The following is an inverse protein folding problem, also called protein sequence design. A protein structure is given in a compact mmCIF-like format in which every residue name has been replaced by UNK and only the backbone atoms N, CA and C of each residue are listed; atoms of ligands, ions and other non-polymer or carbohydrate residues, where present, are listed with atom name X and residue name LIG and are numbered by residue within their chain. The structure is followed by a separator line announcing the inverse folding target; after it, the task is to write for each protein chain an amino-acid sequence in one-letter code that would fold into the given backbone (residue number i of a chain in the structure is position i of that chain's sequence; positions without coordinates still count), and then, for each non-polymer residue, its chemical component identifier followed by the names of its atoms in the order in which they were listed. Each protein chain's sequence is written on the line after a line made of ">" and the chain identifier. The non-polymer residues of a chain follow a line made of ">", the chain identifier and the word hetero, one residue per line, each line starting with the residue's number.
data_IF_534119729302
#
_entry.id   IF_534119729302
#
_cell.length_a   1.000
_cell.length_b   1.000
_cell.length_c   1.000
_cell.angle_alpha   90.00
_cell.angle_beta   90.00
_cell.angle_gamma   90.00
#
_symmetry.space_group_name_H-M   'P 1'
#
loop_
_entity.id
_entity.type
_entity.pdbx_description
1 polymer ?
#
# COMPACT_ATOMS: atom_id res chain seq x y z
N UNK A 1 -21.20 19.31 -17.43
CA UNK A 1 -20.95 17.79 -17.75
C UNK A 1 -20.18 17.39 -16.09
N UNK A 2 -21.09 15.95 -15.76
CA UNK A 2 -20.46 15.77 -14.59
C UNK A 2 -18.19 15.40 -14.65
N UNK A 3 -18.22 15.03 -13.42
CA UNK A 3 -16.32 14.91 -13.80
C UNK A 3 -16.29 13.31 -13.40
N UNK A 4 -15.40 12.98 -14.35
CA UNK A 4 -14.86 11.39 -14.36
C UNK A 4 -14.28 11.35 -12.90
N UNK A 5 -13.92 10.42 -12.35
CA UNK A 5 -13.45 9.70 -11.38
C UNK A 5 -12.73 8.71 -10.99
N UNK A 6 -11.36 8.47 -10.87
CA UNK A 6 -10.67 7.33 -11.32
C UNK A 6 -10.62 6.68 -9.60
N UNK A 7 -10.91 5.48 -9.39
CA UNK A 7 -10.70 5.01 -7.83
C UNK A 7 -10.05 3.49 -8.48
N UNK A 8 -8.78 3.15 -7.55
CA UNK A 8 -8.04 2.42 -7.16
C UNK A 8 -8.17 1.60 -6.75
N UNK A 9 -8.60 0.17 -6.98
CA UNK A 9 -8.88 -1.33 -5.83
C UNK A 9 -10.29 -0.94 -5.45
N UNK A 10 -11.14 -2.30 -6.14
CA UNK A 10 -12.62 -2.69 -5.76
C UNK A 10 -12.45 -3.54 -4.43
N UNK A 11 -11.69 -2.90 -3.45
CA UNK A 11 -11.92 -3.28 -2.00
C UNK A 11 -12.84 -2.31 -1.35
N UNK A 12 -13.21 -2.93 0.32
CA UNK A 12 -14.36 -2.13 1.08
C UNK A 12 -14.29 -0.53 0.58
N UNK A 13 -12.60 -0.24 0.63
CA UNK A 13 -12.99 1.84 0.45
C UNK A 13 -13.12 1.86 -1.37
N UNK A 14 -13.08 1.20 -1.77
CA UNK A 14 -13.09 1.47 -3.85
C UNK A 14 -14.70 1.43 -3.45
N UNK A 15 -15.82 0.21 -2.55
CA UNK A 15 -16.88 0.37 -2.79
C UNK A 15 -17.92 1.40 -2.64
N UNK A 16 -17.02 1.95 -1.16
CA UNK A 16 -17.23 3.49 -0.64
C UNK A 16 -17.19 4.65 -1.37
N UNK A 17 -16.42 4.34 -1.91
CA UNK A 17 -15.42 5.16 -3.25
C UNK A 17 -16.87 5.37 -4.35
N UNK A 18 -16.81 4.30 -5.01
CA UNK A 18 -17.86 4.28 -6.04
C UNK A 18 -19.43 4.84 -5.60
N UNK A 19 -19.78 4.47 -4.76
CA UNK A 19 -20.96 4.91 -4.08
C UNK A 19 -21.17 6.28 -3.67
N UNK A 20 -20.21 7.01 -2.78
CA UNK A 20 -20.39 8.20 -3.06
C UNK A 20 -19.94 9.32 -3.71
N UNK A 21 -19.29 8.80 -4.48
CA UNK A 21 -18.82 9.53 -6.15
C UNK A 21 -20.65 9.68 -6.93
N UNK A 22 -20.96 8.29 -6.97
CA UNK A 22 -22.35 8.41 -7.87
C UNK A 22 -24.16 9.39 -6.80
N UNK A 23 -23.81 9.01 -5.07
CA UNK A 23 -24.44 10.18 -4.96
C UNK A 23 -24.47 11.98 -5.06
N UNK A 24 -22.86 12.05 -5.15
CA UNK A 24 -22.81 13.55 -5.67
C UNK A 24 -22.98 13.62 -7.05
N UNK A 25 -23.46 13.02 -7.69
CA UNK A 25 -23.73 13.23 -9.40
C UNK A 25 -22.30 13.07 -10.26
N UNK A 26 -21.29 12.27 -10.23
CA UNK A 26 -20.02 12.26 -10.02
C UNK A 26 -19.89 10.68 -10.86
N UNK A 27 -19.05 10.29 -12.32
CA UNK A 27 -19.05 9.52 -13.05
C UNK A 27 -17.64 8.42 -12.71
N UNK A 28 -17.94 7.61 -11.65
CA UNK A 28 -16.51 6.90 -10.95
C UNK A 28 -16.80 5.69 -12.31
N UNK A 29 -15.35 5.26 -12.62
CA UNK A 29 -14.70 4.30 -12.98
C UNK A 29 -13.43 3.39 -11.63
N UNK A 30 -13.83 2.44 -11.08
CA UNK A 30 -13.28 1.89 -10.92
C UNK A 30 -12.11 0.82 -11.61
N UNK A 31 -10.92 0.25 -11.08
CA UNK A 31 -9.73 -0.45 -11.29
C UNK A 31 -9.31 -1.47 -10.32
N UNK A 32 -9.98 -2.59 -10.74
CA UNK A 32 -9.35 -3.64 -10.09
C UNK A 32 -8.82 -4.68 -10.55
N UNK A 33 -7.60 -4.75 -10.03
CA UNK A 33 -6.39 -5.81 -10.48
C UNK A 33 -7.00 -7.10 -10.71
N UNK A 34 -7.77 -7.83 -9.70
CA UNK A 34 -8.19 -9.51 -10.31
C UNK A 34 -9.34 -9.30 -10.49
N UNK A 35 -9.85 -10.62 -10.26
CA UNK A 35 -10.90 -10.57 -11.07
C UNK A 35 -12.31 -10.84 -10.03
N UNK A 36 -12.23 -10.24 -9.02
CA UNK A 36 -13.62 -10.33 -8.29
C UNK A 36 -13.09 -8.82 -7.00
N UNK A 37 -14.71 -8.61 -6.36
CA UNK A 37 -14.25 -7.65 -5.73
C UNK A 37 -14.12 -8.24 -4.20
N UNK A 38 -13.51 -7.15 -3.29
CA UNK A 38 -13.67 -7.41 -1.81
C UNK A 38 -11.96 -7.46 -1.38
N UNK A 39 -11.04 -7.19 -2.15
CA UNK A 39 -9.74 -6.90 -1.57
C UNK A 39 -9.31 -7.67 -0.69
N UNK A 40 -8.76 -7.48 0.34
CA UNK A 40 -8.56 -8.14 1.74
C UNK A 40 -9.36 -9.59 2.26
N UNK A 41 -10.23 -8.84 2.31
CA UNK A 41 -11.75 -9.57 2.73
C UNK A 41 -11.46 -11.01 1.80
N UNK A 42 -11.44 -11.07 0.34
CA UNK A 42 -11.55 -12.56 -0.18
C UNK A 42 -10.38 -13.16 -0.06
N UNK A 43 -10.59 -14.20 0.65
CA UNK A 43 -9.66 -15.02 1.03
C UNK A 43 -8.94 -16.17 -0.45
N UNK A 44 -7.91 -16.37 -0.70
CA UNK A 44 -7.32 -17.10 -1.92
C UNK A 44 -6.21 -17.94 -1.35
N UNK A 45 -6.40 -19.20 -1.79
CA UNK A 45 -5.51 -20.17 -0.79
C UNK A 45 -3.69 -19.91 -1.58
N UNK A 46 -3.61 -19.37 -2.54
CA UNK A 46 -2.45 -18.66 -3.37
C UNK A 46 -2.63 -17.36 -3.50
N UNK A 47 -2.34 -16.57 -2.87
CA UNK A 47 -2.48 -14.97 -2.73
C UNK A 47 -1.75 -14.93 -4.43
N UNK A 48 -2.30 -13.99 -4.43
CA UNK A 48 -1.60 -12.84 -5.56
C UNK A 48 -0.58 -12.15 -5.36
N UNK A 49 0.83 -12.18 -6.25
CA UNK A 49 1.76 -11.03 -6.29
C UNK A 49 1.29 -9.61 -5.98
N UNK A 50 1.74 -8.90 -4.44
CA UNK A 50 1.71 -7.30 -4.59
C UNK A 50 0.06 -7.25 -4.27
N UNK A 51 -0.61 -8.21 -3.53
CA UNK A 51 -2.12 -8.10 -2.65
C UNK A 51 -1.50 -8.39 -1.44
N UNK A 52 -2.57 -7.76 -0.38
CA UNK A 52 -2.55 -8.55 0.90
C UNK A 52 -3.66 -9.69 1.07
N UNK A 53 -3.47 -10.38 1.70
CA UNK A 53 -4.15 -11.65 2.01
C UNK A 53 -4.38 -12.07 3.35
N UNK A 54 -5.50 -12.92 3.66
CA UNK A 54 -5.51 -13.36 4.48
C UNK A 54 -5.70 -14.66 4.83
N UNK A 55 -5.42 -15.15 6.19
CA UNK A 55 -5.37 -17.14 6.01
C UNK A 55 -6.84 -17.11 6.33
N UNK A 56 -6.98 -18.74 5.96
CA UNK A 56 -8.57 -19.15 5.71
C UNK A 56 -9.40 -19.04 6.98
N UNK A 57 -8.86 -19.00 8.47
CA UNK A 57 -10.08 -19.13 9.37
C UNK A 57 -9.98 -17.68 10.37
N UNK A 58 -9.44 -16.54 9.33
CA UNK A 58 -9.95 -14.81 9.38
C UNK A 58 -11.38 -14.91 10.11
N UNK A 59 -11.55 -14.35 11.19
CA UNK A 59 -12.59 -14.03 11.45
C UNK A 59 -12.36 -11.80 11.86
N UNK A 60 -13.58 -11.36 11.72
CA UNK A 60 -13.50 -10.03 12.42
C UNK A 60 -13.37 -9.93 13.79
N UNK A 61 -12.80 -9.36 13.84
CA UNK A 61 -12.72 -8.83 15.63
C UNK A 61 -13.12 -7.62 16.19
N UNK A 62 -14.21 -6.93 15.28
CA UNK A 62 -15.09 -5.69 15.63
C UNK A 62 -16.32 -6.68 15.44
N UNK A 63 -16.94 -6.01 16.08
CA UNK A 63 -18.42 -6.32 16.02
C UNK A 63 -19.29 -5.84 14.62
N UNK A 64 -20.07 -6.55 14.50
CA UNK A 64 -20.98 -6.57 13.34
C UNK A 64 -21.67 -4.88 13.25
N UNK A 65 -22.23 -5.04 14.28
CA UNK A 65 -22.66 -3.22 14.73
C UNK A 65 -21.85 -2.45 14.44
N UNK A 66 -20.46 -2.41 14.52
CA UNK A 66 -19.62 -1.52 14.50
C UNK A 66 -18.83 -1.01 13.26
N UNK A 67 -19.21 -1.93 11.85
CA UNK A 67 -18.12 -2.51 10.79
C UNK A 67 -19.06 -2.11 9.86
N UNK A 68 -20.50 -2.29 10.11
CA UNK A 68 -21.01 -2.42 9.18
C UNK A 68 -21.03 -0.72 8.26
N UNK A 69 -21.58 -0.64 7.14
CA UNK A 69 -21.25 0.51 5.94
C UNK A 69 -22.57 1.45 7.08
N UNK A 70 -22.32 2.56 6.76
CA UNK A 70 -23.41 3.75 7.67
C UNK A 70 -24.83 3.33 7.51
N UNK A 71 -25.38 3.23 6.00
CA UNK A 71 -26.45 3.09 5.68
C UNK A 71 -26.56 1.54 4.87
N UNK A 72 -26.14 0.94 5.32
CA UNK A 72 -26.25 -0.35 4.73
C UNK A 72 -26.09 -1.19 5.96
N UNK A 73 -26.92 -2.01 7.41
CA UNK A 73 -26.70 -2.91 8.15
C UNK A 73 -26.36 -4.54 7.45
N UNK A 74 -25.60 -4.71 8.64
CA UNK A 74 -25.55 -5.86 8.24
C UNK A 74 -26.89 -6.72 8.84
N UNK A 75 -26.79 -7.63 8.04
CA UNK A 75 -28.12 -8.48 8.26
C UNK A 75 -28.63 -9.29 9.52
N UNK A 76 -29.42 -9.06 10.62
CA UNK A 76 -29.92 -9.59 11.94
C UNK A 76 -29.47 -11.45 12.09
N UNK A 77 -29.56 -12.16 10.49
CA UNK A 77 -29.12 -13.75 11.32
C UNK A 77 -27.63 -13.78 11.06
N UNK A 78 -26.59 -12.91 10.74
CA UNK A 78 -25.48 -12.67 10.62
C UNK A 78 -24.53 -13.00 12.05
N UNK A 79 -23.95 -13.43 12.43
CA UNK A 79 -22.62 -13.26 13.34
C UNK A 79 -22.40 -11.93 14.41
N UNK A 80 -22.71 -11.97 14.96
CA UNK A 80 -21.68 -10.61 15.64
C UNK A 80 -20.21 -10.61 14.92
N UNK A 81 -19.78 -11.70 15.02
CA UNK A 81 -18.07 -11.75 14.90
C UNK A 81 -18.14 -12.95 13.60
N UNK A 82 -17.93 -12.13 12.13
CA UNK A 82 -18.03 -13.03 11.20
C UNK A 82 -16.75 -13.48 10.79
N UNK A 83 -16.68 -14.66 9.97
CA UNK A 83 -15.76 -15.01 9.30
C UNK A 83 -15.77 -14.21 7.82
N UNK A 84 -14.66 -14.24 7.56
CA UNK A 84 -14.19 -13.67 6.20
C UNK A 84 -15.50 -13.78 5.11
N UNK A 85 -15.44 -14.90 4.86
CA UNK A 85 -16.90 -15.10 3.47
C UNK A 85 -17.72 -14.76 3.58
N UNK A 86 -18.14 -14.01 5.41
CA UNK A 86 -19.46 -13.69 5.70
C UNK A 86 -19.68 -12.01 5.32
N UNK A 87 -18.23 -11.54 5.92
CA UNK A 87 -18.05 -10.64 5.03
C UNK A 87 -17.75 -9.96 3.32
N UNK A 88 -17.31 -10.83 2.67
CA UNK A 88 -17.47 -11.45 1.06
C UNK A 88 -18.92 -11.26 0.98
N UNK A 89 -19.65 -12.06 1.40
CA UNK A 89 -21.30 -11.59 1.27
C UNK A 89 -22.08 -10.38 1.32
N UNK A 90 -21.67 -9.83 2.70
CA UNK A 90 -22.34 -8.48 2.73
C UNK A 90 -21.55 -7.44 2.07
N UNK A 91 -20.39 -8.12 1.16
CA UNK A 91 -19.57 -6.70 -0.02
C UNK A 91 -20.37 -7.32 -1.30
N UNK A 92 -20.80 -8.27 -1.35
CA UNK A 92 -21.75 -8.39 -2.29
C UNK A 92 -22.92 -8.09 -2.50
N UNK A 93 -23.65 -8.23 -0.89
CA UNK A 93 -25.00 -7.27 -1.01
C UNK A 93 -24.83 -5.75 -1.03
N UNK A 94 -24.01 -5.34 -0.81
CA UNK A 94 -23.58 -3.60 -0.95
C UNK A 94 -23.68 -3.67 -2.03
N UNK A 95 -22.53 -4.20 -3.26
CA UNK A 95 -22.11 -3.85 -4.13
C UNK A 95 -23.70 -4.12 -5.07
N UNK A 96 -24.42 -5.47 -5.13
CA UNK A 96 -25.76 -5.16 -5.65
C UNK A 96 -26.83 -4.26 -5.59
N UNK A 97 -27.23 -3.82 -4.50
CA UNK A 97 -28.01 -3.34 -3.95
C UNK A 97 -27.79 -1.78 -4.19
N UNK A 98 -26.62 -1.26 -4.46
CA UNK A 98 -26.32 0.02 -5.07
C UNK A 98 -25.55 0.01 -6.36
N UNK A 99 -25.97 -1.10 -6.94
CA UNK A 99 -25.35 -1.79 -8.80
C UNK A 99 -23.64 -0.61 -8.76
N UNK A 100 -23.05 -0.95 -7.86
CA UNK A 100 -21.73 -0.52 -8.28
C UNK A 100 -20.92 -1.58 -8.95
N UNK A 101 -21.35 -2.71 -9.15
CA UNK A 101 -20.63 -3.82 -9.94
C UNK A 101 -19.95 -2.94 -11.45
N UNK A 102 -21.56 -2.48 -12.43
CA UNK A 102 -21.15 -1.88 -13.23
C UNK A 102 -19.83 -1.13 -13.53
N UNK A 103 -19.42 -0.05 -12.36
CA UNK A 103 -18.83 1.24 -12.63
C UNK A 103 -16.94 0.10 -12.57
N UNK A 104 -16.79 -0.83 -12.04
CA UNK A 104 -15.30 -1.81 -12.17
C UNK A 104 -15.42 -2.65 -13.31
N UNK A 105 -13.78 -2.17 -13.31
CA UNK A 105 -12.80 -2.59 -15.13
C UNK A 105 -12.05 -3.42 -13.96
N UNK A 106 -12.31 -5.28 -14.00
CA UNK A 106 -11.80 -6.41 -13.22
C UNK A 106 -10.53 -6.50 -14.45
N UNK A 107 -9.52 -6.81 -13.76
CA UNK A 107 -8.16 -7.50 -14.54
C UNK A 107 -7.65 -6.70 -15.04
N UNK A 108 -7.67 -4.92 -14.10
CA UNK A 108 -7.26 -3.90 -14.76
C UNK A 108 -5.86 -3.61 -13.64
N UNK A 109 -4.60 -3.88 -13.90
CA UNK A 109 -3.41 -2.91 -12.76
C UNK A 109 -3.37 -1.88 -13.15
N UNK A 110 -3.42 -1.19 -12.36
CA UNK A 110 -2.45 0.57 -12.61
C UNK A 110 -1.53 0.79 -11.39
N UNK A 111 -0.42 0.75 -12.25
CA UNK A 111 1.04 0.93 -11.75
C UNK A 111 1.29 2.23 -10.82
N UNK A 112 1.13 1.34 -9.33
CA UNK A 112 1.36 2.57 -8.34
C UNK A 112 2.25 3.54 -8.35
N UNK A 113 3.53 3.38 -8.67
CA UNK A 113 4.62 4.22 -8.96
C UNK A 113 4.51 4.91 -10.04
N UNK A 114 4.80 4.45 -11.26
CA UNK A 114 4.33 5.59 -12.85
C UNK A 114 3.54 6.33 -12.01
N UNK A 115 1.98 5.94 -11.53
CA UNK A 115 0.87 6.82 -11.92
C UNK A 115 0.98 8.16 -10.51
N UNK A 116 1.91 7.64 -9.39
CA UNK A 116 1.87 8.79 -8.30
C UNK A 116 2.52 9.73 -8.40
N UNK A 117 3.75 8.97 -9.60
CA UNK A 117 5.01 9.88 -9.75
C UNK A 117 4.55 10.93 -10.79
N UNK A 118 3.58 10.50 -12.03
CA UNK A 118 3.15 11.31 -12.72
C UNK A 118 2.04 12.48 -11.87
N UNK A 119 0.87 11.79 -11.08
CA UNK A 119 0.45 13.33 -10.04
C UNK A 119 1.12 13.61 -9.03
N UNK A 120 2.49 13.23 -9.00
CA UNK A 120 3.30 14.27 -8.28
C UNK A 120 3.89 15.12 -8.67
N UNK A 121 4.21 15.25 -10.72
CA UNK A 121 4.61 15.98 -11.12
C UNK A 121 3.68 17.16 -11.38
N UNK A 122 2.82 16.73 -11.47
CA UNK A 122 1.32 17.37 -11.76
C UNK A 122 0.89 18.57 -10.59
N UNK A 123 1.65 18.52 -9.66
CA UNK A 123 0.91 19.04 -8.48
C UNK A 123 2.35 19.82 -7.78
N UNK A 124 3.40 19.09 -8.42
CA UNK A 124 4.74 19.99 -8.17
C UNK A 124 5.38 19.54 -6.97
N UNK A 125 5.13 17.85 -6.67
CA UNK A 125 5.46 17.58 -5.10
C UNK A 125 6.57 16.15 -5.65
N UNK A 126 6.77 15.96 -6.76
CA UNK A 126 7.90 14.72 -7.16
C UNK A 126 9.07 15.48 -6.49
N UNK A 127 9.52 14.52 -6.03
CA UNK A 127 10.94 14.75 -5.14
C UNK A 127 12.06 14.98 -6.43
N UNK A 128 13.27 15.63 -6.35
CA UNK A 128 14.14 15.38 -7.23
C UNK A 128 15.33 14.64 -6.90
N UNK A 129 15.35 13.54 -7.49
CA UNK A 129 16.70 12.81 -6.69
C UNK A 129 18.49 13.54 -7.31
N UNK A 130 18.52 14.14 -8.10
CA UNK A 130 19.53 14.90 -8.04
C UNK A 130 19.71 15.72 -6.83
N UNK A 131 18.92 16.95 -6.87
CA UNK A 131 18.81 17.86 -5.57
C UNK A 131 18.73 17.28 -4.36
N UNK A 132 17.92 16.10 -3.82
CA UNK A 132 18.20 15.68 -3.20
C UNK A 132 19.13 15.07 -2.52
N UNK A 133 20.34 14.22 -3.43
CA UNK A 133 21.38 13.30 -3.21
C UNK A 133 22.49 14.57 -2.84
N UNK A 134 22.35 15.49 -3.67
CA UNK A 134 23.39 17.20 -3.28
C UNK A 134 23.12 17.54 -2.08
N UNK A 135 21.94 17.71 -1.23
CA UNK A 135 21.41 18.15 -0.25
C UNK A 135 21.21 17.15 0.86
N UNK A 136 21.18 15.57 0.76
CA UNK A 136 20.59 14.82 1.78
C UNK A 136 20.72 13.43 0.96
N UNK A 137 22.13 13.42 0.81
CA UNK A 137 22.60 12.24 0.26
C UNK A 137 21.25 10.35 0.91
N UNK A 138 21.65 11.03 2.55
CA UNK A 138 20.61 8.98 3.28
C UNK A 138 19.90 9.27 2.58
N UNK A 139 18.88 10.24 2.70
CA UNK A 139 17.40 10.25 2.21
C UNK A 139 17.35 10.40 0.80
N UNK A 140 18.18 10.65 -0.14
CA UNK A 140 18.29 10.52 -1.35
C UNK A 140 18.26 8.93 -1.69
N UNK A 141 19.69 8.33 -1.04
CA UNK A 141 19.99 6.72 -1.24
C UNK A 141 17.70 6.17 -0.71
N UNK A 142 17.66 6.56 0.40
CA UNK A 142 16.04 5.89 0.71
C UNK A 142 15.31 6.11 0.42
N UNK A 143 15.15 7.00 -0.80
CA UNK A 143 13.41 7.43 -1.65
C UNK A 143 14.07 6.54 -2.94
N UNK A 144 15.49 6.43 -3.41
CA UNK A 144 15.65 5.74 -4.48
C UNK A 144 15.62 4.06 -4.40
N UNK A 145 16.23 3.57 -3.28
CA UNK A 145 15.82 2.17 -3.02
C UNK A 145 15.48 1.37 -1.81
N UNK A 146 15.23 2.61 -1.27
CA UNK A 146 13.78 2.28 -0.12
C UNK A 146 12.60 1.51 -0.24
N UNK A 147 11.75 1.81 0.36
CA UNK A 147 10.25 1.55 0.00
C UNK A 147 9.73 2.54 -0.45
N UNK A 148 8.81 2.53 -1.47
CA UNK A 148 7.82 3.77 -1.96
C UNK A 148 6.70 4.36 -0.91
N UNK A 149 6.77 4.96 -0.11
CA UNK A 149 5.94 5.55 0.59
C UNK A 149 5.69 7.29 0.57
N UNK A 150 4.10 7.49 0.74
CA UNK A 150 3.45 8.13 0.30
C UNK A 150 4.53 9.64 0.74
N UNK A 151 5.09 9.68 2.13
CA UNK A 151 5.72 10.43 2.55
C UNK A 151 7.06 10.85 1.96
N UNK A 152 7.57 10.39 0.59
CA UNK A 152 8.49 11.18 -0.39
C UNK A 152 7.82 12.37 -1.03
N UNK A 153 6.33 12.03 -1.63
CA UNK A 153 5.42 13.09 -1.99
C UNK A 153 5.03 14.42 -0.87
N UNK A 154 5.76 14.06 0.17
CA UNK A 154 5.37 15.41 1.44
C UNK A 154 6.69 16.36 1.62
N UNK A 155 8.34 15.90 0.81
CA UNK A 155 8.93 16.48 1.43
C UNK A 155 9.23 17.67 0.60
N UNK A 156 8.53 17.82 -0.25
CA UNK A 156 8.47 19.30 -1.23
C UNK A 156 7.03 19.86 -1.54
N UNK A 157 7.03 21.29 -1.58
CA UNK A 157 5.51 21.53 -2.42
C UNK A 157 4.67 21.91 -1.62
N UNK A 158 3.60 21.96 -2.53
CA UNK A 158 2.14 22.31 -1.62
C UNK A 158 2.10 20.96 -0.45
N UNK A 159 1.53 21.29 0.64
CA UNK A 159 1.62 20.49 1.75
C UNK A 159 2.49 19.59 2.53
N UNK A 160 3.89 20.53 1.91
CA UNK A 160 4.75 19.67 2.29
C UNK A 160 5.12 19.49 3.98
N UNK A 161 5.91 18.92 4.88
CA UNK A 161 5.58 18.13 6.46
C UNK A 161 7.28 18.05 6.63
N UNK A 162 7.26 18.66 7.37
CA UNK A 162 8.65 19.06 8.10
C UNK A 162 9.25 17.26 8.65
N UNK A 163 7.64 16.49 9.43
CA UNK A 163 8.25 14.81 9.20
C UNK A 163 8.63 13.97 8.59
N UNK A 164 8.29 14.28 7.17
CA UNK A 164 8.33 13.62 6.02
C UNK A 164 9.34 12.76 5.71
N UNK A 165 11.01 13.53 6.21
CA UNK A 165 12.39 13.15 6.40
C UNK A 165 12.51 11.96 7.17
N UNK A 166 12.41 12.44 8.36
CA UNK A 166 12.38 11.40 9.45
C UNK A 166 11.18 10.12 9.45
N UNK A 167 9.90 10.10 9.26
CA UNK A 167 9.02 9.22 8.82
C UNK A 167 10.12 8.09 8.03
N UNK A 168 10.71 8.64 6.50
CA UNK A 168 11.36 8.20 5.30
C UNK A 168 12.62 7.15 6.76
N UNK A 169 13.37 7.89 6.75
CA UNK A 169 14.21 7.09 7.90
C UNK A 169 14.03 6.43 8.44
N UNK A 170 13.00 6.49 9.16
CA UNK A 170 12.54 5.38 10.56
C UNK A 170 11.45 4.36 10.14
N UNK A 171 11.04 4.31 8.20
CA UNK A 171 10.14 2.98 8.16
C UNK A 171 10.48 2.02 8.37
N UNK A 172 12.09 1.51 8.28
CA UNK A 172 12.18 0.15 8.36
C UNK A 172 11.54 -0.15 9.51
N UNK A 173 12.86 0.73 10.60
CA UNK A 173 12.26 0.25 12.36
C UNK A 173 10.73 0.41 12.58
N UNK A 174 9.84 1.20 12.46
CA UNK A 174 8.53 0.75 12.27
C UNK A 174 8.05 -0.02 11.97
N UNK A 175 8.32 -0.81 10.93
CA UNK A 175 7.75 -2.11 10.19
C UNK A 175 8.18 -3.18 11.06
N UNK A 176 9.65 -2.85 11.51
CA UNK A 176 10.38 -4.58 12.11
C UNK A 176 10.12 -4.50 13.27
N UNK A 177 9.59 -3.16 14.12
CA UNK A 177 9.28 -3.47 15.32
C UNK A 177 8.19 -4.44 15.81
N UNK A 178 7.10 -3.83 15.56
CA UNK A 178 5.83 -4.62 16.29
C UNK A 178 6.25 -6.42 15.77
N UNK A 179 7.11 -6.57 14.66
CA UNK A 179 8.09 -7.83 14.30
C UNK A 179 8.33 -8.39 16.40
N UNK A 180 8.89 -7.68 16.61
CA UNK A 180 10.19 -7.61 17.80
C UNK A 180 9.03 -7.56 18.96
N UNK A 181 8.10 -8.22 19.48
CA UNK A 181 7.32 -8.55 20.66
C UNK A 181 8.53 -9.17 21.75
N UNK A 182 9.46 -9.56 21.62
CA UNK A 182 10.35 -10.35 22.50
C UNK A 182 12.02 -9.40 22.04
N UNK A 183 12.32 -8.98 23.47
CA UNK A 183 13.68 -8.49 23.56
C UNK A 183 14.72 -9.44 23.53
N UNK A 184 15.20 -9.99 22.29
CA UNK A 184 16.35 -10.78 22.67
C UNK A 184 17.37 -10.31 22.76
N UNK A 185 18.50 -10.59 24.03
CA UNK A 185 19.71 -9.68 24.12
C UNK A 185 20.38 -10.35 22.98
N UNK A 186 20.84 -9.22 22.50
CA UNK A 186 21.94 -9.13 20.97
C UNK A 186 23.11 -9.89 21.49
N UNK A 187 23.57 -10.82 21.35
CA UNK A 187 24.72 -11.99 21.96
C UNK A 187 25.62 -11.16 20.41
N UNK A 188 26.98 -10.54 20.82
CA UNK A 188 27.40 -9.50 19.85
C UNK A 188 28.19 -10.50 18.55
N UNK A 189 27.58 -10.15 17.55
CA UNK A 189 27.70 -11.13 16.02
C UNK A 189 29.32 -11.17 16.55
N UNK A 190 29.78 -12.64 15.74
CA UNK A 190 31.23 -13.34 16.20
C UNK A 190 31.95 -13.26 15.17
N UNK A 191 31.55 -12.37 13.77
CA UNK A 191 32.33 -12.21 12.74
C UNK A 191 31.76 -10.72 12.06
N UNK A 192 32.14 -9.65 13.03
CA UNK A 192 32.10 -8.36 12.63
C UNK A 192 33.16 -8.05 11.31
N UNK A 193 33.27 -8.61 10.28
CA UNK A 193 34.30 -8.32 9.26
C UNK A 193 34.97 -6.87 9.26
N UNK A 194 36.18 -6.48 9.56
CA UNK A 194 36.96 -5.23 9.66
C UNK A 194 35.88 -4.69 8.56
N UNK A 195 35.83 -3.18 8.22
CA UNK A 195 35.67 -2.26 7.37
C UNK A 195 36.46 -2.67 5.96
N UNK A 196 37.62 -2.37 6.27
CA UNK A 196 38.88 -2.60 5.50
C UNK A 196 38.41 -4.11 4.58
N UNK A 197 38.09 -5.00 5.15
CA UNK A 197 38.04 -6.29 4.12
C UNK A 197 36.51 -6.34 3.20
N UNK A 198 35.41 -5.63 3.68
CA UNK A 198 34.50 -5.03 2.76
C UNK A 198 35.08 -3.99 2.05
N UNK A 199 35.50 -3.10 1.92
CA UNK A 199 36.41 -2.20 1.33
C UNK A 199 36.84 -3.28 -0.15
N UNK A 200 38.26 -3.61 0.16
CA UNK A 200 39.07 -4.69 -0.38
C UNK A 200 38.21 -5.68 -0.95
N UNK A 201 36.98 -6.25 -0.56
CA UNK A 201 36.03 -7.19 -1.24
C UNK A 201 35.19 -6.48 -2.11
N UNK A 202 34.72 -5.38 -2.38
CA UNK A 202 33.89 -4.36 -2.90
C UNK A 202 34.80 -3.83 -4.29
N UNK A 203 36.62 -3.65 -3.83
CA UNK A 203 37.08 -3.07 -5.00
C UNK A 203 37.91 -3.95 -5.91
N UNK A 204 37.76 -5.27 -5.29
CA UNK A 204 38.30 -6.47 -6.04
C UNK A 204 36.99 -6.73 -6.81
N UNK A 205 35.82 -7.14 -6.63
CA UNK A 205 34.53 -6.97 -7.67
C UNK A 205 34.41 -6.37 -8.43
N UNK A 206 34.53 -4.76 -8.30
CA UNK A 206 34.84 -3.63 -9.31
C UNK A 206 36.10 -3.77 -10.30
N UNK A 207 36.72 -4.41 -9.90
CA UNK A 207 38.24 -4.39 -10.32
C UNK A 207 38.33 -5.56 -11.55
N UNK A 208 37.15 -7.04 -11.14
CA UNK A 208 36.93 -7.98 -11.81
C UNK A 208 36.30 -7.65 -12.65
N UNK A 209 34.79 -6.65 -12.34
CA UNK A 209 33.82 -6.53 -13.57
C UNK A 209 34.53 -5.49 -14.44
N UNK A 210 35.07 -4.68 -14.14
CA UNK A 210 36.38 -3.92 -15.19
C UNK A 210 37.52 -4.66 -16.03
N UNK A 211 37.22 -6.11 -15.59
CA UNK A 211 38.71 -6.95 -16.20
C UNK A 211 38.15 -7.69 -17.51
N UNK A 212 36.87 -7.83 -16.89
CA UNK A 212 35.51 -8.86 -18.06
C UNK A 212 34.92 -8.00 -19.51
N UNK A 213 35.08 -6.68 -19.25
CA UNK A 213 34.55 -5.71 -19.77
C UNK A 213 35.57 -4.97 -20.48
#
# INVERSE_FOLDING_TARGET
>A
MAKRVAIIGGGSSGLCAIKACLQEGLEPVCFERSRDIGGLWRFEENPEDGRASIYRSVIINTSKEMMCFSDFPIPEDFPNYMHNSKIMEYFRMYAQHFDLLRHIRFRTSVDYIPYMDELACQLGVKPNLLTLFLTDPRLALEVAFGPCTPYQYRLRGPGAWAGAREAILTQQQRIIKPLQTRHVEERPSALAVPLIFKVVGAVAILAAVFAYF
#
